data_IF_460764232439
#
_entry.id   IF_460764232439
#
_cell.length_a   1.000
_cell.length_b   1.000
_cell.length_c   1.000
_cell.angle_alpha   90.00
_cell.angle_beta   90.00
_cell.angle_gamma   90.00
#
_symmetry.space_group_name_H-M   'P 1'
#
loop_
_entity.id
_entity.type
_entity.pdbx_description
1 polymer ?
#
# COMPACT_ATOMS: atom_id res chain seq x y z
N UNK A 1 -1.90 20.58 -0.69
CA UNK A 1 -2.10 18.75 -0.10
C UNK A 1 -3.73 19.21 0.01
N UNK A 2 -4.35 17.56 -0.31
CA UNK A 2 -6.33 17.32 -0.35
C UNK A 2 -6.25 17.31 0.81
N UNK A 3 -7.88 18.14 0.93
CA UNK A 3 -8.28 18.36 2.18
C UNK A 3 -8.71 16.95 2.83
N UNK A 4 -9.17 16.00 2.30
CA UNK A 4 -9.23 14.62 3.04
C UNK A 4 -7.31 14.16 4.08
N UNK A 5 -6.74 14.56 3.36
CA UNK A 5 -5.21 14.14 3.92
C UNK A 5 -5.04 15.12 5.20
N UNK A 6 -5.10 16.40 5.09
CA UNK A 6 -5.24 16.81 5.82
C UNK A 6 -5.50 16.76 7.15
N UNK A 7 -7.24 16.29 6.78
CA UNK A 7 -8.26 16.07 8.34
C UNK A 7 -7.66 14.84 8.68
N UNK A 8 -6.47 13.85 7.95
CA UNK A 8 -6.05 12.24 8.51
C UNK A 8 -4.85 12.93 9.48
N UNK A 9 -3.68 13.85 8.80
CA UNK A 9 -2.71 14.72 9.95
C UNK A 9 -3.26 15.13 10.81
N UNK A 10 -4.36 16.13 11.35
CA UNK A 10 -4.38 17.12 12.20
C UNK A 10 -5.38 15.68 13.10
N UNK A 11 -5.95 14.86 12.81
CA UNK A 11 -6.22 14.07 13.38
C UNK A 11 -5.54 13.22 14.08
N UNK A 12 -4.33 12.74 13.31
CA UNK A 12 -2.94 12.12 14.58
C UNK A 12 -2.41 12.88 15.24
N UNK A 13 -2.29 13.87 15.04
CA UNK A 13 -1.77 15.01 15.63
C UNK A 13 -2.46 15.35 16.54
N UNK A 14 -4.07 15.46 16.96
CA UNK A 14 -4.87 15.56 17.72
C UNK A 14 -4.77 13.99 19.24
N UNK A 15 -4.87 12.94 18.55
CA UNK A 15 -4.48 11.47 18.81
C UNK A 15 -3.38 11.53 19.79
N UNK A 16 -2.40 12.08 19.09
CA UNK A 16 -1.09 11.76 19.70
C UNK A 16 -0.32 13.30 19.89
N UNK A 17 -0.29 13.80 20.52
CA UNK A 17 0.14 14.99 20.89
C UNK A 17 1.81 14.94 21.20
N UNK A 18 2.42 14.02 21.61
CA UNK A 18 3.63 13.82 21.45
C UNK A 18 4.69 14.18 20.29
N UNK A 19 3.57 14.05 18.78
CA UNK A 19 4.47 14.27 17.69
C UNK A 19 3.85 15.45 17.26
N UNK A 20 3.69 16.75 17.92
CA UNK A 20 3.74 18.45 17.72
C UNK A 20 5.63 18.30 17.23
N UNK A 21 6.10 18.19 18.13
CA UNK A 21 7.37 18.52 17.73
C UNK A 21 7.96 18.30 16.31
N UNK A 22 7.69 17.05 15.67
CA UNK A 22 7.86 16.63 14.68
C UNK A 22 7.18 16.81 13.42
N UNK A 23 6.05 17.61 14.04
CA UNK A 23 4.83 17.79 12.64
C UNK A 23 5.59 18.37 11.49
N UNK A 24 6.21 19.18 11.35
CA UNK A 24 6.82 19.51 10.42
C UNK A 24 7.60 18.08 9.38
N UNK A 25 8.35 17.28 10.30
CA UNK A 25 9.29 16.19 9.44
C UNK A 25 8.13 15.38 8.70
N UNK A 26 7.22 15.02 9.63
CA UNK A 26 6.14 14.07 9.03
C UNK A 26 5.10 14.58 7.91
N UNK A 27 5.04 15.79 8.11
CA UNK A 27 4.29 16.46 6.58
C UNK A 27 5.35 16.76 6.13
N UNK A 28 6.41 17.46 5.73
CA UNK A 28 7.51 16.91 4.78
C UNK A 28 7.67 15.88 4.25
N UNK A 29 7.72 14.54 5.16
CA UNK A 29 8.36 13.30 4.57
C UNK A 29 7.09 12.62 3.97
N UNK A 30 5.77 13.45 4.08
CA UNK A 30 4.26 13.02 3.24
C UNK A 30 4.27 13.30 1.69
N UNK A 31 5.03 14.85 2.10
CA UNK A 31 4.72 15.56 0.41
C UNK A 31 6.15 15.13 -0.12
N UNK A 32 7.03 14.82 0.29
CA UNK A 32 8.49 13.61 -0.60
C UNK A 32 7.59 13.37 -1.22
N UNK A 33 7.03 11.81 -0.46
CA UNK A 33 6.71 10.28 -0.75
C UNK A 33 5.66 10.22 -1.80
N UNK A 34 4.53 11.87 -1.81
CA UNK A 34 3.63 11.77 -2.63
C UNK A 34 4.14 12.46 -3.61
N UNK A 35 4.78 13.28 -3.63
CA UNK A 35 5.31 13.82 -5.37
C UNK A 35 6.56 12.71 -5.92
N UNK A 36 7.16 11.74 -5.07
CA UNK A 36 7.87 10.92 -5.72
C UNK A 36 7.06 9.75 -6.77
N UNK A 37 5.86 9.03 -5.55
CA UNK A 37 5.04 8.62 -6.48
C UNK A 37 4.33 9.04 -7.75
N UNK A 38 3.84 10.51 -7.68
CA UNK A 38 2.97 10.94 -8.77
C UNK A 38 4.23 11.53 -10.07
N UNK A 39 5.56 11.48 -9.77
CA UNK A 39 6.31 11.38 -10.83
C UNK A 39 7.11 10.25 -11.39
N UNK A 40 6.29 9.12 -10.97
CA UNK A 40 6.28 7.54 -10.91
C UNK A 40 8.07 7.34 -10.77
N UNK A 41 8.41 7.98 -9.23
CA UNK A 41 9.31 7.46 -8.59
C UNK A 41 9.21 6.35 -7.73
N UNK A 42 10.19 5.95 -7.19
CA UNK A 42 9.99 4.56 -5.79
C UNK A 42 10.36 5.04 -4.61
N UNK A 43 9.96 4.44 -3.68
CA UNK A 43 9.73 4.29 -2.59
C UNK A 43 10.67 3.12 -1.60
N UNK A 44 12.03 3.50 -1.69
CA UNK A 44 12.33 2.28 -0.84
C UNK A 44 12.92 2.04 1.03
N UNK A 45 12.34 1.21 1.53
CA UNK A 45 12.27 1.00 3.19
C UNK A 45 12.83 -0.10 3.00
N UNK A 46 13.46 0.23 4.68
CA UNK A 46 14.86 -0.96 4.79
C UNK A 46 14.77 -0.96 6.44
N UNK A 47 15.11 -1.50 6.93
CA UNK A 47 15.60 -1.70 8.30
C UNK A 47 16.20 -3.21 8.73
N UNK A 48 16.42 -3.42 10.75
CA UNK A 48 17.01 -4.50 10.57
C UNK A 48 16.14 -4.88 11.95
N UNK A 49 16.20 -6.21 12.14
CA UNK A 49 15.59 -6.82 13.22
C UNK A 49 13.66 -6.11 13.53
N UNK A 50 13.28 -5.34 14.15
CA UNK A 50 11.81 -4.99 14.69
C UNK A 50 11.55 -4.35 13.71
N UNK A 51 12.70 -3.35 12.98
CA UNK A 51 12.41 -2.12 12.04
C UNK A 51 12.40 -2.81 10.63
N UNK A 52 13.01 -3.95 10.16
CA UNK A 52 12.61 -4.19 9.03
C UNK A 52 11.28 -4.95 8.82
N UNK A 53 10.43 -5.51 10.22
CA UNK A 53 9.15 -6.16 10.02
C UNK A 53 8.36 -4.59 9.77
N UNK A 54 8.91 -3.34 10.46
CA UNK A 54 8.02 -2.24 10.23
C UNK A 54 8.48 -1.62 8.41
N UNK A 55 9.03 -1.97 8.19
CA UNK A 55 9.39 -1.75 6.89
C UNK A 55 8.81 -2.51 5.83
N UNK A 56 8.44 -3.57 5.97
CA UNK A 56 7.43 -4.99 5.47
C UNK A 56 6.33 -4.72 5.89
N UNK A 57 5.53 -4.16 7.14
CA UNK A 57 4.37 -3.29 7.48
C UNK A 57 3.95 -2.40 5.95
N UNK A 58 4.60 -0.89 6.15
CA UNK A 58 4.49 -0.24 5.33
C UNK A 58 4.78 -0.76 4.14
N UNK A 59 5.35 -1.25 3.20
CA UNK A 59 5.48 -1.47 1.97
C UNK A 59 4.20 -2.21 1.75
N UNK A 60 3.87 -3.47 2.59
CA UNK A 60 2.65 -4.42 2.78
C UNK A 60 1.30 -3.37 2.16
N UNK A 61 1.66 -2.50 3.15
CA UNK A 61 0.55 -1.24 3.55
C UNK A 61 -0.20 -0.79 1.96
N UNK A 62 1.16 -0.03 1.20
CA UNK A 62 1.43 0.73 0.26
C UNK A 62 1.38 -0.04 -1.33
N UNK A 63 1.43 -1.70 -1.07
CA UNK A 63 1.07 -2.12 -2.17
C UNK A 63 -0.30 -2.90 -2.21
N UNK A 64 -1.03 -3.03 -1.34
CA UNK A 64 -2.27 -3.58 -0.74
C UNK A 64 -2.85 -2.42 -1.62
N UNK A 65 -4.07 -3.57 -2.82
CA UNK A 65 -5.06 -2.58 -2.74
C UNK A 65 -5.90 -1.66 -2.56
N UNK A 66 -5.84 -2.35 -0.45
CA UNK A 66 -6.86 -1.58 -0.40
C UNK A 66 -8.28 -1.31 -0.59
N UNK A 67 -9.19 -0.74 -1.10
CA UNK A 67 -10.17 -0.37 -1.86
C UNK A 67 -9.76 -0.35 -3.24
N UNK A 68 -9.09 -0.33 -3.76
CA UNK A 68 -9.08 -0.31 -5.15
C UNK A 68 -8.27 -1.95 -5.43
N UNK A 69 -9.63 -2.62 -6.20
CA UNK A 69 -9.36 -4.44 -6.64
C UNK A 69 -8.47 -4.34 -7.98
N UNK A 70 -7.14 -4.86 -7.50
CA UNK A 70 -6.38 -5.25 -8.65
C UNK A 70 -6.32 -6.86 -9.04
N UNK A 71 -7.64 -6.56 -9.83
CA UNK A 71 -7.70 -8.22 -10.28
C UNK A 71 -7.16 -8.81 -11.77
N UNK A 72 -6.75 -9.78 -11.51
CA UNK A 72 -5.70 -10.63 -12.20
C UNK A 72 -6.46 -9.74 -13.88
N UNK A 73 -5.62 -9.40 -14.97
CA UNK A 73 -5.35 -9.58 -16.31
C UNK A 73 -6.29 -11.11 -16.97
N UNK A 74 -7.13 -10.84 -17.92
CA UNK A 74 -7.65 -11.67 -18.28
C UNK A 74 -6.70 -13.07 -18.60
N UNK A 75 -5.23 -12.92 -19.40
CA UNK A 75 -4.05 -13.72 -19.90
C UNK A 75 -3.68 -14.49 -18.37
N UNK A 76 -3.74 -13.62 -17.49
CA UNK A 76 -2.70 -13.97 -16.21
C UNK A 76 -4.09 -15.62 -15.78
N UNK A 77 -5.44 -14.85 -15.54
CA UNK A 77 -6.64 -16.24 -15.24
C UNK A 77 -6.69 -17.10 -16.10
N UNK A 78 -6.32 -16.99 -17.65
CA UNK A 78 -6.27 -17.94 -18.42
C UNK A 78 -5.13 -19.19 -18.24
N UNK A 79 -4.32 -18.30 -17.92
CA UNK A 79 -2.83 -19.20 -17.47
C UNK A 79 -3.39 -20.18 -16.04
N UNK A 80 -3.72 -19.38 -15.11
CA UNK A 80 -4.67 -20.07 -14.09
C UNK A 80 -5.19 -21.69 -14.72
N UNK A 81 -6.36 -21.26 -15.17
CA UNK A 81 -7.60 -22.06 -15.61
C UNK A 81 -6.57 -23.52 -16.53
N UNK A 82 -5.46 -23.23 -17.48
CA UNK A 82 -4.84 -24.06 -17.90
C UNK A 82 -3.97 -24.69 -17.01
N UNK A 83 -3.56 -24.11 -15.58
CA UNK A 83 -2.71 -24.74 -14.79
C UNK A 83 -2.91 -25.66 -13.79
N UNK A 84 -4.13 -25.35 -13.50
CA UNK A 84 -5.29 -26.42 -12.36
C UNK A 84 -6.13 -27.32 -12.79
N UNK A 85 -6.01 -28.17 -12.30
CA UNK A 85 -6.61 -29.32 -12.83
C UNK A 85 -8.27 -29.39 -12.32
N UNK A 86 -8.37 -28.80 -11.74
CA UNK A 86 -9.58 -28.49 -10.22
C UNK A 86 -10.46 -27.40 -11.19
N UNK A 87 -11.28 -27.37 -11.72
CA UNK A 87 -11.94 -26.39 -12.30
C UNK A 87 -12.18 -25.35 -11.36
N UNK A 88 -13.35 -26.13 -10.47
CA UNK A 88 -13.85 -25.18 -9.51
C UNK A 88 -12.87 -24.21 -8.81
N UNK A 89 -11.40 -24.64 -8.32
CA UNK A 89 -10.39 -23.84 -8.05
C UNK A 89 -9.75 -22.73 -8.51
N UNK A 90 -9.23 -23.13 -9.96
CA UNK A 90 -9.48 -22.39 -10.90
C UNK A 90 -10.23 -20.91 -11.12
N UNK A 91 -11.24 -21.41 -11.01
CA UNK A 91 -12.77 -20.38 -11.22
C UNK A 91 -12.24 -19.35 -10.05
N UNK A 92 -12.55 -20.04 -8.98
CA UNK A 92 -12.28 -19.33 -7.71
C UNK A 92 -10.94 -18.32 -7.45
N UNK A 93 -9.59 -18.49 -7.93
CA UNK A 93 -9.18 -18.00 -7.94
C UNK A 93 -8.95 -16.90 -8.89
N UNK A 94 -8.93 -17.65 -9.79
CA UNK A 94 -9.54 -15.96 -11.16
C UNK A 94 -10.37 -14.98 -10.74
N UNK A 95 -11.44 -15.55 -9.53
CA UNK A 95 -12.52 -14.50 -9.40
C UNK A 95 -12.15 -13.72 -8.10
N UNK A 96 -11.08 -14.33 -7.13
CA UNK A 96 -10.71 -13.68 -6.37
C UNK A 96 -9.40 -13.17 -6.07
N UNK A 97 -8.40 -13.96 -6.85
CA UNK A 97 -7.04 -13.18 -6.30
C UNK A 97 -6.77 -12.02 -7.13
N UNK A 98 -5.77 -10.92 -6.65
CA UNK A 98 -5.78 -10.24 -7.26
C UNK A 98 -3.48 -10.08 -6.93
N UNK A 99 -3.41 -8.86 -7.95
CA UNK A 99 -1.73 -8.61 -7.80
C UNK A 99 -1.45 -7.86 -6.27
#
# INVERSE_FOLDING_TARGET
MQTAVKAHLDGLFQRYSLLADIRHDIVSTFEISAGAFRNGKRLFVCGNGGSAADSEHIVGELIKGFLSPRRLSAEAGDSIAEACDAADAAQYLRDNLQY
#
